data_IF_655817007701
#
_entry.id   IF_655817007701
#
_cell.length_a   1.000
_cell.length_b   1.000
_cell.length_c   1.000
_cell.angle_alpha   90.00
_cell.angle_beta   90.00
_cell.angle_gamma   90.00
#
_symmetry.space_group_name_H-M   'P 1'
#
loop_
_entity.id
_entity.type
_entity.pdbx_description
1 polymer ?
#
# COMPACT_ATOMS: atom_id res chain seq x y z
N UNK A 1 51.34 10.10 -25.18
CA UNK A 1 50.30 10.43 -24.12
C UNK A 1 49.22 9.68 -24.39
N UNK A 2 48.77 8.45 -23.67
CA UNK A 2 47.50 8.21 -23.83
C UNK A 2 46.33 8.35 -23.15
N UNK A 3 45.14 9.09 -23.64
CA UNK A 3 44.12 10.08 -23.44
C UNK A 3 43.20 8.77 -21.97
N UNK A 4 42.99 9.16 -20.82
CA UNK A 4 41.81 8.26 -20.71
C UNK A 4 40.14 8.60 -21.24
N UNK A 5 39.75 7.64 -21.03
CA UNK A 5 38.26 7.56 -21.93
C UNK A 5 37.20 8.14 -21.01
N UNK A 6 36.85 9.61 -21.95
CA UNK A 6 36.01 10.59 -21.29
C UNK A 6 34.79 9.77 -21.52
N UNK A 7 33.85 9.57 -20.07
CA UNK A 7 32.40 8.97 -20.42
C UNK A 7 31.79 10.39 -20.35
N UNK A 8 30.88 10.47 -21.81
CA UNK A 8 29.52 11.24 -22.20
C UNK A 8 28.28 10.28 -21.59
N UNK A 9 28.63 11.29 -20.63
CA UNK A 9 26.66 11.31 -20.33
C UNK A 9 25.63 11.60 -22.08
N UNK A 10 24.71 10.79 -21.84
CA UNK A 10 24.18 11.45 -22.91
C UNK A 10 22.97 12.57 -22.52
N UNK A 11 22.59 13.41 -22.73
CA UNK A 11 21.29 14.20 -22.69
C UNK A 11 20.39 13.29 -22.73
N UNK A 12 19.51 13.30 -21.43
CA UNK A 12 17.76 12.76 -21.87
C UNK A 12 17.33 13.22 -22.96
N UNK A 13 16.30 12.61 -23.62
CA UNK A 13 15.71 12.76 -24.61
C UNK A 13 13.81 13.89 -23.96
N UNK A 14 13.51 14.42 -24.99
CA UNK A 14 12.34 15.50 -24.38
C UNK A 14 11.47 13.91 -23.56
N UNK A 15 11.36 13.41 -24.86
CA UNK A 15 10.73 11.56 -23.95
C UNK A 15 11.16 10.62 -22.41
N UNK A 16 12.51 10.54 -22.74
CA UNK A 16 12.71 10.61 -20.98
C UNK A 16 12.47 11.03 -20.26
N UNK A 17 12.77 12.81 -20.14
CA UNK A 17 12.18 13.53 -19.14
C UNK A 17 10.74 13.58 -19.12
N UNK A 18 9.77 13.36 -19.79
CA UNK A 18 8.98 13.03 -19.52
C UNK A 18 8.10 11.88 -18.88
N UNK A 19 8.89 10.63 -19.18
CA UNK A 19 8.49 9.28 -18.43
C UNK A 19 9.35 9.04 -16.42
N UNK A 20 10.36 10.12 -17.02
CA UNK A 20 11.11 10.32 -15.45
C UNK A 20 9.77 11.00 -14.69
N UNK A 21 9.45 12.17 -15.22
CA UNK A 21 8.42 12.94 -14.31
C UNK A 21 7.06 12.03 -14.10
N UNK A 22 6.24 11.25 -15.13
CA UNK A 22 5.17 10.25 -14.62
C UNK A 22 5.98 9.56 -13.77
N UNK A 23 7.21 8.46 -14.03
CA UNK A 23 7.42 8.02 -12.95
C UNK A 23 7.29 8.68 -11.17
N UNK A 24 7.91 9.92 -11.19
CA UNK A 24 7.97 10.62 -9.97
C UNK A 24 6.45 10.61 -9.68
N UNK A 25 5.40 11.45 -10.44
CA UNK A 25 4.59 11.77 -10.01
C UNK A 25 3.28 10.17 -9.42
N UNK A 26 3.56 9.31 -10.53
CA UNK A 26 3.22 8.06 -10.02
C UNK A 26 3.68 7.43 -8.91
N UNK A 27 4.80 7.47 -8.40
CA UNK A 27 5.37 6.60 -7.52
C UNK A 27 4.67 7.42 -6.20
N UNK A 28 4.54 8.26 -5.92
CA UNK A 28 3.36 8.63 -4.86
C UNK A 28 2.63 8.37 -4.92
N UNK A 29 1.57 8.41 -5.96
CA UNK A 29 0.48 7.35 -5.45
C UNK A 29 0.25 5.85 -5.04
N UNK A 30 1.49 5.40 -6.07
CA UNK A 30 1.36 3.61 -5.19
C UNK A 30 2.23 3.41 -3.97
N UNK A 31 2.44 4.28 -3.93
CA UNK A 31 3.04 4.55 -1.63
C UNK A 31 1.98 4.25 -0.95
N UNK A 32 0.91 5.51 -1.68
CA UNK A 32 -0.48 5.73 -0.59
C UNK A 32 -1.25 4.67 -0.69
N UNK A 33 -1.50 3.82 -2.40
CA UNK A 33 -2.02 3.09 -2.36
C UNK A 33 -1.89 1.69 -1.63
N UNK A 34 -0.26 1.17 -1.58
CA UNK A 34 0.23 0.23 -0.77
C UNK A 34 0.01 0.57 1.01
N UNK A 35 0.35 1.42 1.34
CA UNK A 35 -0.25 2.31 2.38
C UNK A 35 -2.07 1.80 2.85
N UNK A 36 -2.80 2.11 2.37
CA UNK A 36 -4.26 2.27 1.72
C UNK A 36 -4.79 0.90 1.96
N UNK A 37 -4.21 -0.09 0.97
CA UNK A 37 -4.69 -1.12 1.20
C UNK A 37 -4.09 -2.33 2.36
N UNK A 38 -2.96 -1.72 2.96
CA UNK A 38 -2.55 -2.67 4.28
C UNK A 38 -3.57 -1.52 5.31
N UNK A 39 -3.22 -0.77 5.49
CA UNK A 39 -4.40 -0.58 6.65
C UNK A 39 -6.00 -1.00 6.63
N UNK A 40 -6.47 -1.20 5.16
CA UNK A 40 -7.85 -2.02 4.88
C UNK A 40 -8.04 -3.20 5.61
N UNK A 41 -6.60 -3.49 5.18
CA UNK A 41 -6.84 -5.49 6.14
C UNK A 41 -6.45 -5.45 7.63
N UNK A 42 -5.98 -4.62 7.80
CA UNK A 42 -5.48 -4.12 9.25
C UNK A 42 -7.19 -4.03 10.17
N UNK A 43 -7.70 -3.07 9.84
CA UNK A 43 -8.84 -3.15 10.23
C UNK A 43 -10.07 -3.59 9.84
N UNK A 44 -10.26 -4.88 8.20
CA UNK A 44 -11.06 -5.85 7.93
C UNK A 44 -10.59 -6.62 9.03
N UNK A 45 -9.36 -7.03 9.89
CA UNK A 45 -9.14 -8.15 10.39
C UNK A 45 -9.71 -7.96 12.10
N UNK A 46 -9.12 -6.28 12.50
CA UNK A 46 -10.17 -6.08 13.37
C UNK A 46 -11.58 -6.10 13.55
N UNK A 47 -12.42 -5.63 12.26
CA UNK A 47 -13.37 -5.87 12.15
C UNK A 47 -14.12 -7.48 12.09
N UNK A 48 -13.26 -8.29 11.72
CA UNK A 48 -13.71 -9.53 11.92
C UNK A 48 -13.62 -10.81 13.21
N UNK A 49 -12.27 -9.81 14.19
CA UNK A 49 -12.28 -10.07 15.34
C UNK A 49 -13.30 -9.81 15.89
N UNK A 50 -13.77 -8.61 16.24
CA UNK A 50 -14.90 -7.44 16.73
C UNK A 50 -16.89 -8.42 16.24
N UNK A 51 -17.04 -9.09 15.29
CA UNK A 51 -17.89 -9.80 14.84
C UNK A 51 -18.14 -10.87 15.73
N UNK A 52 -16.78 -11.90 15.44
CA UNK A 52 -16.81 -13.12 16.51
C UNK A 52 -16.92 -13.23 17.60
N UNK A 53 -16.32 -11.83 18.40
CA UNK A 53 -16.47 -11.53 20.40
C UNK A 53 -18.02 -11.30 20.25
N UNK A 54 -18.79 -10.00 19.08
CA UNK A 54 -20.07 -9.84 19.33
C UNK A 54 -21.10 -11.17 19.22
N UNK A 55 -20.98 -12.24 18.70
CA UNK A 55 -21.32 -13.14 18.52
C UNK A 55 -21.50 -13.97 19.31
N UNK A 56 -20.08 -14.19 19.97
CA UNK A 56 -20.09 -14.92 21.15
C UNK A 56 -20.92 -13.80 22.43
N UNK A 57 -20.98 -13.23 22.62
CA UNK A 57 -21.92 -12.76 24.08
C UNK A 57 -22.91 -12.26 23.57
N UNK A 58 -23.62 -12.33 22.28
CA UNK A 58 -24.83 -12.42 22.10
C UNK A 58 -25.16 -13.71 22.35
N UNK A 59 -24.99 -14.81 21.69
CA UNK A 59 -25.40 -16.29 22.35
C UNK A 59 -25.17 -16.59 23.74
N UNK A 60 -23.98 -16.22 24.19
CA UNK A 60 -24.14 -16.49 25.72
C UNK A 60 -25.05 -15.86 26.40
N UNK A 61 -25.88 -14.17 26.12
CA UNK A 61 -27.19 -13.69 26.39
C UNK A 61 -28.15 -14.02 25.96
N UNK A 62 -28.23 -14.98 24.92
CA UNK A 62 -29.77 -15.63 24.60
C UNK A 62 -29.52 -17.12 25.45
N UNK A 63 -28.26 -17.96 25.94
CA UNK A 63 -28.11 -18.94 26.55
C UNK A 63 -29.01 -18.86 27.67
N UNK A 64 -28.49 -17.77 28.41
CA UNK A 64 -28.88 -17.48 29.92
C UNK A 64 -30.10 -16.90 29.93
N UNK A 65 -31.18 -16.78 28.95
CA UNK A 65 -32.02 -16.57 28.66
C UNK A 65 -33.51 -17.53 28.97
N UNK A 66 -32.55 -18.55 28.43
CA UNK A 66 -33.38 -19.87 27.79
C UNK A 66 -32.91 -20.77 28.65
N UNK A 67 -32.16 -20.99 29.69
CA UNK A 67 -31.80 -21.92 30.67
C UNK A 67 -32.83 -21.60 32.34
#
# INVERSE_FOLDING_TARGET
MQAAPVRATAIPSFTDALRAVESLLMSSGQRTARRNAWTSVLEDRRRAKDRVEAERVLEAAVAARTS
#
